data_IF_636521201930
#
_entry.id   IF_636521201930
#
_cell.length_a   1.000
_cell.length_b   1.000
_cell.length_c   1.000
_cell.angle_alpha   90.00
_cell.angle_beta   90.00
_cell.angle_gamma   90.00
#
_symmetry.space_group_name_H-M   'P 1'
#
loop_
_entity.id
_entity.type
_entity.pdbx_description
1 polymer ?
#
# COMPACT_ATOMS: atom_id res chain seq x y z
N UNK A 1 35.25 -7.14 32.43
CA UNK A 1 35.09 -7.86 31.48
C UNK A 1 33.69 -8.01 30.97
N UNK A 2 32.69 -6.89 31.67
CA UNK A 2 31.38 -6.81 30.69
C UNK A 2 31.05 -5.57 30.08
N UNK A 3 32.03 -5.60 29.20
CA UNK A 3 31.42 -4.37 28.22
C UNK A 3 31.30 -5.37 26.42
N UNK A 4 31.15 -6.42 26.77
CA UNK A 4 31.38 -7.33 25.17
C UNK A 4 29.85 -7.62 24.86
N UNK A 5 29.34 -7.81 26.42
CA UNK A 5 27.85 -8.33 26.27
C UNK A 5 26.88 -7.20 25.91
N UNK A 6 27.38 -5.95 25.99
CA UNK A 6 26.42 -4.85 25.53
C UNK A 6 26.37 -4.45 23.72
N UNK A 7 27.27 -5.08 23.43
CA UNK A 7 27.29 -4.71 22.10
C UNK A 7 26.23 -5.31 21.27
N UNK A 8 26.37 -6.68 21.76
CA UNK A 8 25.57 -7.74 20.53
C UNK A 8 24.55 -7.28 20.42
N UNK A 9 23.52 -7.13 22.05
CA UNK A 9 22.58 -6.77 22.51
C UNK A 9 21.90 -5.48 21.74
N UNK A 10 22.85 -4.51 21.19
CA UNK A 10 22.59 -3.28 20.55
C UNK A 10 22.86 -3.42 19.29
N UNK A 11 23.48 -4.07 18.09
CA UNK A 11 23.21 -4.59 17.09
C UNK A 11 21.79 -5.17 16.76
N UNK A 12 21.74 -5.83 17.71
CA UNK A 12 19.96 -6.94 17.54
C UNK A 12 19.17 -5.99 17.72
N UNK A 13 19.31 -5.35 18.69
CA UNK A 13 18.04 -3.99 18.86
C UNK A 13 18.25 -3.12 17.39
N UNK A 14 19.60 -2.91 16.79
CA UNK A 14 19.61 -1.91 15.78
C UNK A 14 18.68 -2.75 14.41
N UNK A 15 19.01 -3.52 14.55
CA UNK A 15 18.74 -4.92 13.55
C UNK A 15 16.98 -5.30 13.15
N UNK A 16 16.45 -4.63 14.52
CA UNK A 16 14.89 -5.04 14.46
C UNK A 16 14.53 -3.60 14.29
N UNK A 17 14.85 -2.56 14.35
CA UNK A 17 14.39 -1.52 14.41
C UNK A 17 14.04 -0.99 13.05
N UNK A 18 15.98 -1.37 12.50
CA UNK A 18 15.55 -0.94 10.88
C UNK A 18 14.59 -1.87 10.07
N UNK A 19 14.59 -3.77 10.82
CA UNK A 19 13.56 -4.42 10.29
C UNK A 19 11.87 -3.47 10.30
N UNK A 20 11.31 -2.94 11.39
CA UNK A 20 10.30 -2.49 11.70
C UNK A 20 9.89 -0.96 10.51
N UNK A 21 11.05 0.11 10.58
CA UNK A 21 11.10 1.00 9.57
C UNK A 21 11.06 0.40 8.25
N UNK A 22 11.83 -1.00 7.81
CA UNK A 22 11.78 -1.64 6.51
C UNK A 22 10.14 -1.73 5.92
N UNK A 23 9.48 -2.28 7.29
CA UNK A 23 8.19 -2.95 6.83
C UNK A 23 6.99 -1.87 6.67
N UNK A 24 7.23 -0.83 7.69
CA UNK A 24 6.65 0.60 7.97
C UNK A 24 6.35 1.26 6.26
N UNK A 25 8.02 1.32 5.65
CA UNK A 25 7.99 1.84 4.02
C UNK A 25 7.40 0.56 3.26
N UNK A 26 7.31 -0.08 2.78
CA UNK A 26 7.00 -1.24 2.12
C UNK A 26 5.54 -1.26 2.24
N UNK A 27 4.28 -1.23 3.95
CA UNK A 27 3.26 -0.69 4.10
C UNK A 27 2.76 0.86 3.63
N UNK A 28 3.49 2.20 3.67
CA UNK A 28 3.01 2.89 2.82
C UNK A 28 2.99 2.88 1.33
N UNK A 29 3.98 2.69 0.66
CA UNK A 29 3.66 2.10 -0.60
C UNK A 29 2.92 1.40 -1.20
N UNK A 30 2.85 0.48 -0.41
CA UNK A 30 1.46 -0.78 -0.62
C UNK A 30 0.30 0.60 -0.66
N UNK A 31 0.22 1.24 0.45
CA UNK A 31 -1.69 1.76 0.44
C UNK A 31 -1.50 2.83 -0.38
N UNK A 32 0.02 3.79 -0.64
CA UNK A 32 0.14 4.63 -1.61
C UNK A 32 -0.70 4.02 -3.20
N UNK A 33 0.00 2.60 -3.75
CA UNK A 33 -0.42 2.04 -4.62
C UNK A 33 -2.02 2.19 -4.90
N UNK A 34 -2.41 1.17 -4.06
CA UNK A 34 -3.90 0.95 -3.74
C UNK A 34 -4.51 2.54 -4.17
N UNK A 35 -4.42 3.51 -3.21
CA UNK A 35 -5.06 4.91 -3.24
C UNK A 35 -4.77 5.55 -4.67
N UNK A 36 -3.75 4.89 -5.04
CA UNK A 36 -3.72 5.88 -6.58
C UNK A 36 -4.62 4.69 -7.38
N UNK A 37 -4.59 3.67 -7.56
CA UNK A 37 -5.55 2.96 -8.57
C UNK A 37 -6.71 3.42 -8.07
N UNK A 38 -7.19 3.67 -7.00
CA UNK A 38 -8.92 3.68 -6.78
C UNK A 38 -9.32 4.96 -7.10
N UNK A 39 -7.96 6.03 -6.54
CA UNK A 39 -8.63 7.60 -7.53
C UNK A 39 -8.51 7.90 -9.21
N UNK A 40 -7.67 6.79 -9.76
CA UNK A 40 -7.72 6.84 -11.21
C UNK A 40 -9.03 5.86 -11.59
N UNK A 41 -9.69 5.11 -10.96
CA UNK A 41 -11.07 4.33 -11.32
C UNK A 41 -12.22 5.89 -10.82
N UNK A 42 -12.01 6.01 -9.67
CA UNK A 42 -12.90 7.28 -9.59
C UNK A 42 -13.08 8.45 -10.59
N UNK A 43 -11.72 8.80 -11.17
CA UNK A 43 -11.68 9.56 -12.13
C UNK A 43 -12.15 9.28 -13.79
N UNK A 44 -12.39 8.02 -13.61
CA UNK A 44 -12.38 7.34 -14.74
C UNK A 44 -14.06 6.63 -14.79
N UNK A 45 -14.66 6.68 -13.94
CA UNK A 45 -16.06 6.59 -13.29
C UNK A 45 -16.59 8.22 -13.52
N UNK A 46 -16.08 9.00 -13.41
CA UNK A 46 -16.49 10.50 -13.55
C UNK A 46 -16.16 10.86 -14.61
N UNK A 47 -15.58 10.46 -15.90
CA UNK A 47 -15.35 10.89 -16.95
C UNK A 47 -17.17 9.98 -18.11
N UNK A 48 -17.71 8.76 -17.87
CA UNK A 48 -18.64 8.33 -18.20
C UNK A 48 -17.73 6.88 -18.56
N UNK A 49 -16.30 6.14 -18.30
CA UNK A 49 -16.28 4.95 -19.09
C UNK A 49 -16.94 3.88 -18.22
N UNK A 50 -17.39 3.30 -18.89
CA UNK A 50 -17.93 2.27 -18.99
C UNK A 50 -17.06 0.91 -17.45
N UNK A 51 -18.11 0.07 -16.63
CA UNK A 51 -16.77 -0.44 -15.87
C UNK A 51 -15.98 -1.24 -15.95
N UNK A 52 -16.47 -2.39 -17.85
CA UNK A 52 -15.99 -3.13 -18.38
C UNK A 52 -14.65 -2.74 -18.35
N UNK A 53 -14.77 -1.33 -19.12
CA UNK A 53 -13.26 -0.78 -19.74
C UNK A 53 -12.68 -0.51 -18.54
N UNK A 54 -12.90 -0.21 -17.24
CA UNK A 54 -12.34 0.70 -16.63
C UNK A 54 -11.70 -1.00 -15.71
N UNK A 55 -12.62 -2.19 -15.34
CA UNK A 55 -11.94 -3.44 -14.68
C UNK A 55 -10.75 -3.82 -15.91
N UNK A 56 -10.83 -3.89 -17.54
CA UNK A 56 -9.96 -4.25 -17.93
C UNK A 56 -8.54 -3.20 -18.09
N UNK A 57 -8.52 -2.23 -17.76
CA UNK A 57 -7.30 -1.15 -17.66
C UNK A 57 -6.82 -1.28 -15.67
N UNK A 58 -7.05 -0.81 -15.34
CA UNK A 58 -7.25 -0.91 -13.93
C UNK A 58 -7.09 -2.55 -13.27
N UNK A 59 -7.55 -4.07 -13.94
CA UNK A 59 -7.49 -5.41 -13.34
C UNK A 59 -8.47 -4.89 -11.92
N UNK A 60 -8.90 -4.06 -11.87
CA UNK A 60 -9.89 -4.01 -10.40
C UNK A 60 -11.12 -5.10 -10.94
N UNK A 61 -11.31 -5.45 -9.76
CA UNK A 61 -12.65 -6.26 -9.47
C UNK A 61 -14.12 -5.52 -10.13
N UNK A 62 -14.91 -6.00 -10.74
CA UNK A 62 -16.22 -5.13 -10.84
C UNK A 62 -17.04 -4.61 -9.83
N UNK A 63 -16.89 -5.83 -8.85
CA UNK A 63 -17.94 -5.37 -7.69
C UNK A 63 -16.65 -4.21 -6.50
N UNK A 64 -15.42 -4.09 -7.09
CA UNK A 64 -14.78 -2.79 -6.34
C UNK A 64 -15.13 -1.80 -6.81
N UNK A 65 -15.01 -1.64 -8.25
CA UNK A 65 -15.40 -0.31 -8.97
C UNK A 65 -16.82 -0.16 -8.79
N UNK A 66 -17.60 -0.90 -8.78
CA UNK A 66 -19.14 -0.35 -7.96
C UNK A 66 -19.33 -0.05 -6.75
N UNK A 67 -18.57 -0.06 -5.86
CA UNK A 67 -18.60 -0.28 -4.40
C UNK A 67 -17.70 1.86 -4.73
N UNK A 68 -16.80 1.71 -5.67
CA UNK A 68 -16.33 3.01 -5.68
C UNK A 68 -17.02 4.34 -5.93
N UNK A 69 -18.38 3.80 -6.77
CA UNK A 69 -19.10 4.47 -7.47
C UNK A 69 -20.29 4.85 -6.79
N UNK A 70 -20.71 3.92 -5.79
CA UNK A 70 -21.15 4.44 -4.65
C UNK A 70 -21.04 5.32 -3.87
N UNK A 71 -19.70 5.62 -3.46
CA UNK A 71 -19.66 5.81 -2.24
C UNK A 71 -19.10 7.48 -2.84
N UNK A 72 -19.33 7.65 -4.08
CA UNK A 72 -19.18 8.91 -4.71
C UNK A 72 -20.49 9.92 -5.39
#
# INVERSE_FOLDING_TARGET
MQEISQLDNTEEVIKLLNSWEERGVRKEIEQGIVKGKEAVIIKMLAEGLSVELIAKVTEAEKDEIEKLREMN
#
